data_IF_171064091826
#
_entry.id   IF_171064091826
#
_cell.length_a   1.000
_cell.length_b   1.000
_cell.length_c   1.000
_cell.angle_alpha   90.00
_cell.angle_beta   90.00
_cell.angle_gamma   90.00
#
_symmetry.space_group_name_H-M   'P 1'
#
loop_
_entity.id
_entity.type
_entity.pdbx_description
1 polymer ?
#
# COMPACT_ATOMS: atom_id res chain seq x y z
N UNK A 1 -28.66 -1.18 -3.27
CA UNK A 1 -27.26 -1.27 -3.70
C UNK A 1 -26.75 -1.78 -3.02
N UNK A 2 -25.32 -2.02 -2.67
CA UNK A 2 -24.45 -1.95 -1.65
C UNK A 2 -24.08 -1.06 -1.66
N UNK A 3 -23.63 -0.11 -0.75
CA UNK A 3 -23.13 1.51 -0.72
C UNK A 3 -21.51 1.76 -1.09
N UNK A 4 -20.90 0.54 -0.92
CA UNK A 4 -19.45 0.71 -1.54
C UNK A 4 -19.27 0.49 -2.72
N UNK A 5 -20.21 -0.08 -3.66
CA UNK A 5 -20.67 0.19 -4.85
C UNK A 5 -20.78 1.67 -5.13
N UNK A 6 -21.27 2.29 -5.02
CA UNK A 6 -21.43 3.74 -5.19
C UNK A 6 -19.57 4.50 -5.04
N UNK A 7 -19.11 3.82 -4.56
CA UNK A 7 -17.65 4.40 -4.17
C UNK A 7 -16.39 4.54 -5.32
N UNK A 8 -16.63 3.40 -6.33
CA UNK A 8 -16.13 3.26 -7.60
C UNK A 8 -16.23 4.83 -8.67
N UNK A 9 -14.97 5.01 -9.18
CA UNK A 9 -15.00 6.34 -9.51
C UNK A 9 -13.73 5.78 -10.59
N UNK A 10 -14.11 6.37 -11.61
CA UNK A 10 -12.68 6.95 -12.68
C UNK A 10 -11.90 7.96 -12.74
N UNK A 11 -10.85 7.77 -12.08
CA UNK A 11 -9.91 9.15 -11.63
C UNK A 11 -8.46 9.41 -12.43
N UNK A 12 -7.85 10.37 -12.68
CA UNK A 12 -7.17 10.38 -13.51
C UNK A 12 -5.22 9.93 -12.78
N UNK A 13 -4.50 9.20 -13.20
CA UNK A 13 -3.19 8.78 -12.78
C UNK A 13 -3.01 10.20 -11.83
N UNK A 14 -2.42 11.44 -12.21
CA UNK A 14 -2.10 12.16 -11.46
C UNK A 14 -2.80 12.82 -10.18
N UNK A 15 -3.56 12.40 -10.03
CA UNK A 15 -4.67 12.83 -8.96
C UNK A 15 -4.01 11.58 -7.68
N UNK A 16 -3.77 10.60 -8.20
CA UNK A 16 -3.24 9.77 -7.01
C UNK A 16 -2.11 10.14 -6.46
N UNK A 17 -1.70 10.24 -5.52
CA UNK A 17 -0.82 10.52 -4.46
C UNK A 17 -0.41 8.95 -3.62
N UNK A 18 0.90 8.61 -4.11
CA UNK A 18 1.45 7.34 -3.89
C UNK A 18 2.89 7.24 -3.02
N UNK A 19 1.91 6.90 -1.58
CA UNK A 19 3.53 6.85 -0.56
C UNK A 19 4.24 5.94 -0.40
N UNK A 20 4.00 4.86 -1.14
CA UNK A 20 5.17 4.17 -0.89
C UNK A 20 6.08 3.70 -2.08
N UNK A 21 6.77 3.26 -2.24
CA UNK A 21 7.64 2.59 -3.50
C UNK A 21 7.30 1.48 -4.25
N UNK A 22 7.21 1.25 -5.47
CA UNK A 22 6.90 0.05 -6.07
C UNK A 22 8.29 -0.95 -6.21
N UNK A 23 7.94 -1.75 -6.39
CA UNK A 23 9.18 -3.04 -7.34
C UNK A 23 8.65 -3.38 -8.45
N UNK A 24 9.79 -3.45 -9.30
CA UNK A 24 9.58 -3.34 -10.63
C UNK A 24 9.57 -4.10 -11.24
N UNK A 25 10.06 -5.54 -10.55
CA UNK A 25 9.56 -6.80 -10.97
C UNK A 25 8.19 -7.05 -11.05
N UNK A 26 7.75 -7.11 -9.73
CA UNK A 26 5.54 -6.96 -9.28
C UNK A 26 5.20 -5.76 -10.10
N UNK A 27 5.81 -4.83 -10.48
CA UNK A 27 5.16 -3.89 -11.23
C UNK A 27 5.01 -4.43 -13.21
N UNK A 28 6.39 -4.91 -13.60
CA UNK A 28 6.14 -5.89 -14.81
C UNK A 28 5.26 -6.58 -14.88
N UNK A 29 4.97 -7.55 -13.63
CA UNK A 29 4.27 -9.02 -13.82
C UNK A 29 2.89 -8.20 -13.91
N UNK A 30 2.41 -7.58 -12.98
CA UNK A 30 1.52 -6.81 -12.99
C UNK A 30 0.60 -6.14 -14.12
N UNK A 31 1.51 -5.38 -15.03
CA UNK A 31 1.40 -4.79 -16.27
C UNK A 31 1.38 -6.07 -17.30
N UNK A 32 2.17 -7.43 -17.36
CA UNK A 32 1.99 -7.79 -18.99
C UNK A 32 0.53 -8.48 -18.27
N UNK A 33 -0.06 -8.93 -16.86
CA UNK A 33 -1.27 -9.29 -17.01
C UNK A 33 -2.83 -8.48 -17.27
N UNK A 34 -2.39 -7.32 -16.85
CA UNK A 34 -3.48 -6.28 -16.95
C UNK A 34 -3.44 -6.32 -18.64
N UNK A 35 -2.74 -6.26 -19.47
CA UNK A 35 -2.50 -5.90 -20.60
C UNK A 35 -3.21 -7.47 -21.45
N UNK A 36 -2.11 -8.46 -20.74
CA UNK A 36 -3.19 -9.84 -21.19
C UNK A 36 -5.05 -9.93 -20.62
N UNK A 37 -5.28 -9.63 -19.67
CA UNK A 37 -6.63 -9.83 -19.76
C UNK A 37 -7.64 -8.55 -19.73
N UNK A 38 -7.04 -7.86 -20.56
CA UNK A 38 -8.04 -6.74 -21.36
C UNK A 38 -8.48 -5.49 -19.79
N UNK A 39 -8.53 -5.70 -18.93
CA UNK A 39 -9.02 -5.42 -17.62
C UNK A 39 -8.67 -5.15 -16.53
N UNK A 40 -8.70 -4.01 -15.40
CA UNK A 40 -8.35 -3.76 -14.10
C UNK A 40 -9.27 -4.60 -13.13
N UNK A 41 -9.12 -5.76 -12.86
CA UNK A 41 -9.32 -6.54 -12.50
C UNK A 41 -10.18 -5.86 -10.75
N UNK A 42 -9.32 -5.39 -9.95
CA UNK A 42 -9.43 -5.33 -8.88
C UNK A 42 -9.32 -3.05 -8.52
N UNK A 43 -10.27 -2.54 -8.19
CA UNK A 43 -10.21 -0.91 -8.12
C UNK A 43 -9.19 -0.96 -7.05
N UNK A 44 -8.14 0.08 -7.13
CA UNK A 44 -7.35 0.96 -6.18
C UNK A 44 -8.39 1.19 -5.23
N UNK A 45 -7.77 0.74 -3.84
CA UNK A 45 -8.50 1.55 -2.63
C UNK A 45 -7.89 2.68 -2.42
N UNK A 46 -8.69 4.33 -2.39
CA UNK A 46 -7.66 5.50 -1.80
C UNK A 46 -8.71 6.11 -1.22
N UNK A 47 -8.38 7.25 -0.36
CA UNK A 47 -9.05 8.08 0.70
C UNK A 47 -8.97 9.36 -0.14
N UNK A 48 -9.88 10.61 0.01
CA UNK A 48 -10.06 12.08 -0.12
C UNK A 48 -8.84 12.70 0.37
N UNK A 49 -8.31 13.40 0.00
CA UNK A 49 -7.51 14.28 0.52
C UNK A 49 -7.08 15.56 -0.61
N UNK A 50 -7.64 16.89 0.02
CA UNK A 50 -7.91 17.50 -0.62
C UNK A 50 -8.85 17.42 -2.12
N UNK A 51 -8.50 18.35 -2.84
CA UNK A 51 -8.62 18.02 -4.10
C UNK A 51 -7.41 16.52 -5.13
N UNK A 52 -6.82 15.99 -4.13
CA UNK A 52 -6.09 14.89 -4.65
C UNK A 52 -7.01 13.64 -3.83
N UNK A 53 -6.34 12.22 -4.08
CA UNK A 53 -6.38 10.96 -3.49
C UNK A 53 -5.25 10.41 -2.72
N UNK A 54 -5.07 9.93 -1.61
CA UNK A 54 -4.02 9.09 -1.13
C UNK A 54 -4.25 7.84 -1.22
N UNK A 55 -3.75 7.01 -1.91
CA UNK A 55 -3.70 5.57 -1.79
C UNK A 55 -3.47 4.87 -1.10
N UNK A 56 -4.42 3.93 -0.17
CA UNK A 56 -4.15 3.22 0.68
C UNK A 56 -3.83 1.66 0.23
N UNK A 57 -4.00 1.41 -1.03
CA UNK A 57 -3.81 0.07 -1.47
C UNK A 57 -3.69 -0.02 -3.11
N UNK A 58 -2.99 -0.42 -3.56
CA UNK A 58 -3.05 -0.67 -5.16
C UNK A 58 -1.98 0.08 -5.82
N UNK A 59 -0.86 0.30 -4.95
CA UNK A 59 0.41 0.91 -6.23
C UNK A 59 1.17 0.58 -6.51
N UNK A 60 1.25 -0.22 -6.85
CA UNK A 60 1.53 -1.26 -8.37
C UNK A 60 0.52 -0.85 -9.29
N UNK A 61 -0.87 -1.15 -9.16
CA UNK A 61 -1.86 -1.10 -10.15
C UNK A 61 -1.93 0.34 -10.61
N UNK A 62 -1.74 1.38 -10.01
CA UNK A 62 -1.53 2.79 -10.64
C UNK A 62 -0.35 3.15 -11.53
N UNK A 63 0.62 2.71 -11.18
CA UNK A 63 1.92 3.08 -11.78
C UNK A 63 1.56 1.87 -13.37
N UNK A 64 1.27 0.66 -12.95
CA UNK A 64 0.65 0.02 -14.44
C UNK A 64 0.22 0.64 -15.30
N UNK A 65 -1.07 1.40 -14.56
CA UNK A 65 -2.21 1.95 -15.56
C UNK A 65 -1.32 3.18 -16.03
N UNK A 66 -0.68 3.85 -15.44
CA UNK A 66 0.11 5.11 -15.61
C UNK A 66 0.63 4.38 -17.08
N UNK A 67 2.20 3.39 -16.75
CA UNK A 67 2.97 2.81 -17.47
C UNK A 67 1.94 2.45 -19.18
N UNK A 68 0.96 1.75 -18.85
CA UNK A 68 0.37 1.74 -19.79
C UNK A 68 -0.42 2.63 -20.50
N UNK A 69 -0.39 3.37 -20.49
CA UNK A 69 -0.71 5.15 -21.02
C UNK A 69 -2.42 5.20 -20.74
N UNK A 70 -3.18 4.31 -20.04
CA UNK A 70 -4.34 4.40 -19.40
C UNK A 70 -4.48 5.98 -18.83
N UNK A 71 -5.91 6.96 -19.44
CA UNK A 71 -6.17 7.83 -18.77
C UNK A 71 -6.58 7.74 -17.75
N UNK A 72 -7.09 6.63 -17.74
CA UNK A 72 -8.06 6.44 -15.95
C UNK A 72 -8.02 5.43 -15.46
N UNK A 73 -7.95 5.77 -14.01
CA UNK A 73 -7.98 4.28 -13.27
C UNK A 73 -8.82 4.29 -12.44
N UNK A 74 -9.12 2.93 -12.05
CA UNK A 74 -10.52 2.23 -11.52
C UNK A 74 -10.21 2.45 -9.95
N UNK A 75 -11.20 3.44 -8.98
CA UNK A 75 -10.67 3.94 -7.86
C UNK A 75 -11.85 2.85 -6.86
N UNK A 76 -11.91 2.82 -5.85
CA UNK A 76 -12.92 2.97 -4.44
C UNK A 76 -12.15 3.83 -3.68
N UNK A 77 -13.13 4.83 -3.26
CA UNK A 77 -12.83 6.00 -2.92
C UNK A 77 -13.54 5.97 -1.57
N UNK A 78 -12.62 5.23 0.00
CA UNK A 78 -12.89 4.95 1.32
C UNK A 78 -13.18 6.77 1.95
N UNK A 79 -13.84 6.49 3.24
CA UNK A 79 -13.60 7.27 4.03
C UNK A 79 -11.56 7.56 4.30
N UNK A 80 -11.65 8.87 5.20
CA UNK A 80 -9.97 8.51 5.29
C UNK A 80 -9.62 7.81 6.51
N UNK A 81 -8.79 6.80 6.61
CA UNK A 81 -7.80 6.22 7.74
C UNK A 81 -7.75 7.24 8.74
N UNK A 82 -8.27 6.44 10.12
CA UNK A 82 -7.21 7.22 11.24
C UNK A 82 -5.65 7.22 11.14
N UNK A 83 -5.05 6.33 10.60
CA UNK A 83 -3.54 5.96 10.45
C UNK A 83 -3.61 4.97 9.29
N UNK A 84 -2.50 5.13 8.83
CA UNK A 84 -1.48 3.69 8.42
C UNK A 84 -0.49 3.34 9.16
N UNK A 85 -1.37 1.53 9.83
CA UNK A 85 -0.49 1.01 10.66
C UNK A 85 0.79 0.00 9.86
N UNK A 86 1.71 -0.15 11.19
CA UNK A 86 2.97 -0.96 10.19
C UNK A 86 2.86 -2.47 9.77
N UNK A 87 2.64 -3.09 8.85
CA UNK A 87 3.16 -4.62 8.34
C UNK A 87 4.47 -5.17 9.62
N UNK A 88 4.17 -5.81 10.52
CA UNK A 88 5.29 -6.92 10.93
C UNK A 88 6.00 -6.96 9.69
N UNK A 89 7.06 -7.25 9.64
CA UNK A 89 8.07 -7.48 8.54
C UNK A 89 8.74 -8.84 10.16
N UNK A 90 8.86 -10.17 9.37
CA UNK A 90 9.34 -11.28 9.91
C UNK A 90 10.43 -11.49 8.60
N UNK A 91 11.67 -11.69 9.08
CA UNK A 91 12.65 -11.66 8.28
C UNK A 91 13.74 -12.58 9.08
N UNK A 92 13.93 -13.81 8.10
CA UNK A 92 15.21 -15.09 8.15
C UNK A 92 16.72 -14.19 7.48
N UNK A 93 17.77 -14.52 8.63
CA UNK A 93 18.98 -14.70 7.99
C UNK A 93 19.04 -12.81 7.62
N UNK A 94 19.01 -12.04 8.85
CA UNK A 94 19.22 -10.71 8.94
C UNK A 94 20.59 -10.33 9.55
N UNK A 95 21.51 -10.33 9.11
CA UNK A 95 23.12 -9.63 9.76
C UNK A 95 22.73 -8.67 10.81
N UNK A 96 24.04 -9.12 11.87
CA UNK A 96 23.60 -7.73 12.72
C UNK A 96 23.46 -6.25 12.20
N UNK A 97 22.37 -5.68 12.62
CA UNK A 97 22.28 -4.13 12.39
C UNK A 97 23.18 -2.92 12.93
N UNK A 98 23.67 -2.49 12.13
CA UNK A 98 24.51 -1.11 12.72
C UNK A 98 24.00 -0.18 12.81
N UNK A 99 23.76 1.45 13.16
CA UNK A 99 23.67 2.73 12.74
C UNK A 99 24.23 2.92 11.85
N UNK A 100 23.14 4.27 10.66
CA UNK A 100 24.22 4.70 9.66
C UNK A 100 23.58 6.38 9.91
N UNK A 101 24.57 6.87 10.20
CA UNK A 101 24.91 8.37 10.50
C UNK A 101 24.33 9.09 9.25
N UNK A 102 24.43 8.65 8.00
CA UNK A 102 24.34 8.92 6.66
C UNK A 102 23.08 9.29 6.53
N UNK A 103 22.01 7.97 6.73
CA UNK A 103 20.94 8.09 6.87
C UNK A 103 20.00 8.39 8.24
N UNK A 104 20.54 9.30 8.71
CA UNK A 104 20.12 9.20 10.59
C UNK A 104 19.53 8.30 10.94
N UNK A 105 19.75 6.72 10.92
CA UNK A 105 19.50 5.47 11.30
C UNK A 105 20.16 5.42 12.60
N UNK A 106 19.13 5.52 13.95
CA UNK A 106 20.16 4.82 15.36
C UNK A 106 19.44 3.50 15.66
N UNK A 107 20.25 2.95 16.36
CA UNK A 107 19.73 1.56 16.33
C UNK A 107 20.06 1.49 18.36
N UNK A 108 18.75 1.52 18.35
CA UNK A 108 18.89 1.65 20.56
C UNK A 108 18.98 2.98 20.80
N UNK A 109 19.19 3.27 21.89
CA UNK A 109 18.69 4.50 22.83
C UNK A 109 17.63 5.34 22.82
N UNK A 110 17.55 6.33 23.40
CA UNK A 110 16.36 6.74 24.17
C UNK A 110 15.98 8.40 23.07
N UNK A 111 17.03 8.80 22.53
CA UNK A 111 16.72 9.95 21.67
C UNK A 111 16.66 9.38 20.30
N UNK A 112 16.18 10.96 19.85
CA UNK A 112 15.25 10.49 18.49
C UNK A 112 13.81 10.09 18.44
N UNK A 113 13.10 9.96 17.31
CA UNK A 113 12.00 9.59 16.63
C UNK A 113 12.00 7.88 16.49
N UNK A 114 10.80 7.15 17.38
CA UNK A 114 10.98 5.94 16.89
C UNK A 114 10.69 5.73 15.67
N UNK A 115 11.17 4.44 15.06
CA UNK A 115 10.29 3.91 13.53
C UNK A 115 10.36 2.88 13.33
N UNK A 116 10.81 1.79 14.44
CA UNK A 116 10.35 0.27 14.14
C UNK A 116 10.89 -0.16 15.56
N UNK A 117 10.66 -1.48 16.30
CA UNK A 117 10.81 -2.46 16.97
C UNK A 117 11.00 -3.54 16.45
N UNK A 118 12.25 -4.63 16.95
CA UNK A 118 13.14 -5.50 16.28
C UNK A 118 13.35 -6.59 17.22
N UNK A 119 12.49 -7.63 16.95
CA UNK A 119 12.06 -8.32 18.02
C UNK A 119 13.14 -9.63 17.48
N UNK A 120 14.18 -10.26 18.61
CA UNK A 120 14.70 -11.63 17.40
C UNK A 120 14.41 -12.59 18.11
N UNK A 121 14.43 -13.52 17.77
CA UNK A 121 14.12 -15.37 18.40
C UNK A 121 14.28 -15.16 19.85
N UNK A 122 15.75 -15.04 20.31
CA UNK A 122 16.06 -14.89 21.95
C UNK A 122 15.21 -13.75 22.54
N UNK A 123 14.21 -13.41 22.22
CA UNK A 123 13.00 -12.55 22.97
C UNK A 123 13.70 -11.19 23.49
N UNK A 124 14.75 -10.52 22.46
CA UNK A 124 15.34 -9.50 22.98
C UNK A 124 14.95 -8.58 22.09
N UNK A 125 14.35 -7.32 22.46
CA UNK A 125 13.66 -6.17 21.69
C UNK A 125 14.85 -5.37 21.19
N UNK A 126 14.65 -4.42 19.90
CA UNK A 126 15.91 -3.66 20.05
C UNK A 126 15.32 -2.38 19.35
N UNK A 127 14.77 -0.79 20.06
CA UNK A 127 14.02 0.29 19.12
C UNK A 127 15.16 0.97 17.53
N UNK A 128 14.74 0.53 16.64
CA UNK A 128 15.12 1.48 15.71
C UNK A 128 14.40 3.24 15.58
N UNK A 129 15.05 3.75 15.67
CA UNK A 129 15.06 5.37 15.87
C UNK A 129 15.45 6.34 14.57
N UNK A 130 15.36 7.54 13.96
CA UNK A 130 15.33 8.21 13.22
C UNK A 130 16.58 9.10 14.64
N UNK A 131 17.65 10.12 14.00
CA UNK A 131 18.16 10.72 14.49
C UNK A 131 17.39 12.14 14.68
N UNK A 132 16.69 12.50 13.71
CA UNK A 132 15.94 13.71 13.59
C UNK A 132 14.72 13.08 13.97
N UNK A 133 13.51 14.07 14.55
CA UNK A 133 12.17 14.45 14.08
C UNK A 133 11.70 14.56 13.03
N UNK A 134 10.40 13.96 12.38
CA UNK A 134 9.52 14.42 11.45
C UNK A 134 9.14 13.02 10.27
N UNK A 135 8.01 12.83 9.53
CA UNK A 135 8.59 11.86 8.78
C UNK A 135 9.26 11.61 7.61
N UNK A 136 9.84 12.59 6.78
CA UNK A 136 11.14 12.54 5.76
C UNK A 136 11.72 12.24 6.65
N UNK A 137 12.64 12.33 8.04
CA UNK A 137 13.89 11.39 8.55
C UNK A 137 13.18 10.13 8.85
N UNK A 138 12.15 9.83 9.42
CA UNK A 138 11.83 8.76 9.23
C UNK A 138 11.57 7.97 7.96
N UNK A 139 11.04 8.13 6.92
CA UNK A 139 11.27 7.59 5.72
C UNK A 139 12.20 7.10 5.37
N UNK A 140 13.82 7.79 5.41
CA UNK A 140 14.85 7.61 5.48
C UNK A 140 15.80 6.56 6.30
N UNK A 141 15.42 6.58 7.49
CA UNK A 141 15.95 5.84 8.19
C UNK A 141 15.21 4.38 8.07
N UNK A 142 14.08 4.70 7.45
CA UNK A 142 13.19 3.02 7.06
C UNK A 142 13.16 2.10 5.91
N UNK A 143 14.35 3.65 4.34
CA UNK A 143 15.01 3.16 3.88
C UNK A 143 16.07 2.16 3.86
N UNK A 144 17.17 2.75 4.96
CA UNK A 144 18.34 2.58 5.31
C UNK A 144 17.96 1.09 6.30
N UNK A 145 16.89 1.26 7.41
CA UNK A 145 16.84 -0.26 7.64
C UNK A 145 16.28 -1.29 6.84
N UNK A 146 15.58 -1.06 5.95
CA UNK A 146 15.17 -1.86 4.48
C UNK A 146 16.54 -2.12 3.92
N UNK A 147 17.31 -1.44 3.51
CA UNK A 147 18.46 -2.00 2.94
C UNK A 147 19.44 -2.79 3.69
N UNK A 148 19.19 -3.53 4.81
CA UNK A 148 19.55 -4.47 5.81
C UNK A 148 18.57 -6.06 5.44
N UNK A 149 17.90 -5.88 4.83
CA UNK A 149 16.77 -6.94 4.44
C UNK A 149 17.50 -8.11 3.16
N UNK A 150 17.73 -9.22 3.69
CA UNK A 150 18.47 -10.48 2.89
C UNK A 150 17.24 -10.32 1.98
N UNK A 151 17.39 -9.48 0.53
CA UNK A 151 16.32 -9.53 -0.50
C UNK A 151 15.00 -9.60 -0.28
N UNK A 152 14.00 -9.54 -1.47
CA UNK A 152 12.81 -9.56 -1.14
C UNK A 152 12.11 -11.18 -0.56
N UNK A 153 12.70 -11.77 -1.23
CA UNK A 153 11.60 -13.37 -1.08
C UNK A 153 12.35 -13.66 0.55
N UNK A 154 12.63 -12.92 1.45
CA UNK A 154 13.20 -13.54 2.99
C UNK A 154 11.91 -12.86 3.70
N UNK A 155 11.21 -12.12 3.05
CA UNK A 155 10.33 -11.15 3.91
C UNK A 155 8.84 -11.68 3.99
N UNK A 156 8.53 -12.10 4.94
CA UNK A 156 6.47 -12.60 5.72
C UNK A 156 6.29 -11.22 6.20
N UNK A 157 5.08 -10.78 5.30
CA UNK A 157 4.34 -9.58 6.35
C UNK A 157 3.49 -10.61 6.91
N UNK A 158 3.38 -9.92 8.48
CA UNK A 158 1.98 -10.46 9.29
C UNK A 158 1.68 -8.89 9.86
N UNK A 159 0.36 -9.56 10.40
CA UNK A 159 -0.27 -8.16 11.33
C UNK A 159 0.14 -7.36 12.08
N UNK A 160 0.06 -6.50 12.20
CA UNK A 160 0.69 -5.68 13.48
C UNK A 160 0.44 -6.22 14.98
N UNK A 161 -0.68 -6.62 15.26
CA UNK A 161 -0.64 -7.22 16.34
C UNK A 161 -0.66 -8.85 16.60
N UNK A 162 -0.33 -9.41 15.09
CA UNK A 162 0.00 -10.82 15.34
C UNK A 162 0.96 -11.21 16.06
N UNK A 163 0.34 -12.31 16.79
CA UNK A 163 1.51 -13.12 17.51
C UNK A 163 2.33 -14.20 16.52
N UNK A 164 3.13 -13.76 16.49
CA UNK A 164 4.57 -14.90 15.61
C UNK A 164 5.23 -15.69 16.57
N UNK A 165 5.41 -16.67 16.04
CA UNK A 165 6.62 -17.56 17.48
C UNK A 165 8.17 -17.63 16.22
N UNK A 166 8.95 -16.53 16.85
CA UNK A 166 10.42 -16.58 16.06
C UNK A 166 11.22 -18.17 15.80
N UNK A 167 11.28 -18.75 14.72
CA UNK A 167 12.61 -19.69 14.62
C UNK A 167 13.85 -18.98 14.54
N UNK A 168 15.11 -20.00 14.71
CA UNK A 168 16.30 -19.44 15.21
C UNK A 168 16.93 -18.67 13.41
N UNK A 169 17.31 -17.03 14.10
CA UNK A 169 18.15 -16.46 12.68
C UNK A 169 16.72 -15.78 12.34
N UNK A 170 15.68 -15.86 12.82
CA UNK A 170 14.17 -15.04 12.24
C UNK A 170 14.29 -13.64 13.48
N UNK A 171 14.05 -12.81 12.33
CA UNK A 171 13.81 -11.77 13.21
C UNK A 171 12.27 -11.05 12.54
N UNK A 172 11.50 -10.03 13.56
CA UNK A 172 10.20 -9.29 13.47
C UNK A 172 10.74 -7.95 13.76
N UNK A 173 9.99 -7.31 12.80
CA UNK A 173 10.19 -5.80 12.88
C UNK A 173 8.94 -5.25 12.78
N UNK A 174 8.21 -4.43 13.37
CA UNK A 174 7.41 -3.49 13.57
C UNK A 174 7.48 -2.15 13.63
N UNK A 175 6.92 -1.70 12.46
CA UNK A 175 7.02 -0.50 12.07
C UNK A 175 6.16 0.46 13.02
N UNK A 176 6.44 1.34 13.42
CA UNK A 176 5.27 3.00 13.98
C UNK A 176 4.48 2.90 12.95
N UNK A 177 3.70 3.50 13.21
CA UNK A 177 2.35 3.99 12.70
C UNK A 177 2.45 5.13 12.06
N UNK A 178 1.86 5.59 10.90
CA UNK A 178 1.81 6.93 10.14
C UNK A 178 0.85 7.63 9.86
N UNK A 179 0.51 9.02 10.18
CA UNK A 179 -0.97 9.57 10.07
C UNK A 179 -0.65 9.57 8.91
N UNK A 180 -2.25 9.74 8.35
CA UNK A 180 -2.69 10.23 6.65
C UNK A 180 -1.28 11.75 6.08
N UNK A 181 -1.97 12.55 7.23
CA UNK A 181 -0.84 13.74 6.84
C UNK A 181 0.25 13.88 6.86
N UNK A 182 1.11 13.27 7.80
CA UNK A 182 2.68 12.79 7.28
C UNK A 182 2.56 12.05 6.36
N UNK A 183 2.26 10.90 5.98
CA UNK A 183 2.57 10.22 4.26
C UNK A 183 2.06 11.47 2.97
N UNK A 184 1.41 12.63 2.92
CA UNK A 184 1.24 13.31 2.14
C UNK A 184 2.32 14.21 2.58
N UNK A 185 2.88 14.56 3.40
CA UNK A 185 3.92 15.94 3.42
C UNK A 185 5.18 14.71 2.96
N UNK A 186 5.13 13.50 3.12
CA UNK A 186 6.43 12.81 2.83
C UNK A 186 6.33 12.32 0.90
N UNK A 187 5.13 12.22 0.51
CA UNK A 187 5.02 12.44 -0.90
C UNK A 187 5.00 14.44 -1.63
N UNK A 188 4.79 15.02 -0.52
CA UNK A 188 4.77 16.16 -1.14
C UNK A 188 6.63 16.90 -0.98
N UNK A 189 7.44 16.14 -0.33
CA UNK A 189 8.49 16.20 -0.82
C UNK A 189 9.40 15.84 -2.21
N UNK A 190 8.58 14.85 -2.43
CA UNK A 190 9.19 13.85 -3.69
C UNK A 190 9.91 12.56 -2.93
N UNK A 191 9.64 12.14 -1.76
CA UNK A 191 9.81 11.12 -1.04
C UNK A 191 9.41 10.35 -1.14
N UNK A 192 9.18 8.86 -1.04
CA UNK A 192 7.90 7.55 -0.53
C UNK A 192 8.63 7.00 0.74
N UNK A 193 8.23 6.31 1.16
CA UNK A 193 8.08 4.86 1.91
C UNK A 193 8.55 3.61 0.89
N UNK A 194 9.53 3.05 2.02
CA UNK A 194 9.73 2.08 1.31
C UNK A 194 8.57 0.89 1.36
N UNK A 195 7.95 0.10 0.22
CA UNK A 195 7.24 -0.82 -0.28
C UNK A 195 6.35 -2.10 0.74
N UNK A 196 5.67 -2.01 0.87
CA UNK A 196 4.84 -3.21 1.71
C UNK A 196 4.86 -2.64 3.20
N UNK A 197 5.11 -1.85 3.52
CA UNK A 197 5.37 -0.99 5.06
C UNK A 197 3.93 -0.85 5.78
N UNK A 198 3.66 -0.23 5.08
CA UNK A 198 1.93 0.64 5.42
C UNK A 198 0.82 -0.75 5.32
N UNK A 199 -0.24 -0.16 6.32
CA UNK A 199 -1.10 -0.75 6.09
C UNK A 199 -2.19 -0.17 6.99
N UNK A 200 -3.64 -0.29 5.87
CA UNK A 200 -5.00 -0.02 6.31
C UNK A 200 -6.21 -0.66 6.10
N UNK A 201 -6.84 -0.71 7.37
CA UNK A 201 -8.23 -1.11 7.41
C UNK A 201 -9.33 -0.70 7.26
N UNK A 202 -9.78 -1.34 5.85
CA UNK A 202 -10.53 -0.98 4.74
C UNK A 202 -11.70 -1.73 4.81
N UNK A 203 -12.86 -1.60 5.30
CA UNK A 203 -13.98 -2.22 6.51
C UNK A 203 -14.73 -2.92 4.79
N UNK A 204 -15.27 -2.09 3.98
CA UNK A 204 -15.77 -2.80 2.32
C UNK A 204 -14.86 -3.14 1.02
N UNK A 205 -13.85 -3.95 0.92
CA UNK A 205 -13.40 -3.66 -0.02
C UNK A 205 -13.76 -4.23 -1.24
N UNK A 206 -14.00 -3.52 -2.61
CA UNK A 206 -14.85 -3.94 -3.94
C UNK A 206 -13.79 -4.49 -4.51
N UNK A 207 -14.08 -6.15 -4.57
CA UNK A 207 -12.89 -6.99 -5.47
C UNK A 207 -13.86 -7.36 -6.78
N UNK A 208 -12.49 -7.83 -7.57
CA UNK A 208 -13.46 -8.74 -9.12
C UNK A 208 -14.32 -8.06 -9.94
N UNK A 209 -14.17 -6.17 -9.97
CA UNK A 209 -14.65 -5.67 -10.65
C UNK A 209 -14.64 -5.97 -12.38
N UNK A 210 -13.59 -5.95 -12.80
CA UNK A 210 -13.19 -6.64 -14.11
C UNK A 210 -13.29 -5.48 -14.99
N UNK A 211 -13.06 -4.23 -14.44
CA UNK A 211 -13.90 -3.12 -15.33
C UNK A 211 -12.76 -2.85 -16.40
N UNK A 212 -12.88 -3.12 -18.25
CA UNK A 212 -12.42 -3.16 -19.30
C UNK A 212 -11.43 -1.93 -19.90
N UNK A 213 -10.26 -2.40 -19.28
CA UNK A 213 -9.00 -1.50 -20.06
C UNK A 213 -9.24 -0.62 -20.83
N UNK A 214 -9.94 -0.65 -22.32
CA UNK A 214 -10.32 -0.02 -23.55
C UNK A 214 -11.49 1.31 -23.07
N UNK A 215 -12.02 0.79 -21.61
CA UNK A 215 -12.61 2.01 -21.40
C UNK A 215 -12.27 2.96 -20.47
N UNK A 216 -10.85 3.01 -20.48
CA UNK A 216 -9.75 3.43 -19.52
C UNK A 216 -9.01 4.42 -20.00
N UNK A 217 -9.06 4.14 -21.78
CA UNK A 217 -8.16 4.54 -22.24
C UNK A 217 -7.83 6.51 -22.73
N UNK A 218 -9.20 6.81 -22.85
CA UNK A 218 -9.47 8.17 -23.41
C UNK A 218 -10.71 7.81 -23.00
N UNK A 219 -11.49 9.00 -23.35
CA UNK A 219 -12.60 10.28 -23.19
C UNK A 219 -12.76 10.88 -21.95
N UNK A 220 -13.54 11.75 -21.78
CA UNK A 220 -14.08 12.93 -20.84
C UNK A 220 -14.33 12.18 -19.70
N UNK A 221 -13.82 12.41 -18.46
CA UNK A 221 -13.73 12.08 -17.08
C UNK A 221 -15.43 11.60 -16.58
N UNK A 222 -16.56 13.05 -16.95
CA UNK A 222 -17.79 12.94 -16.33
C UNK A 222 -18.17 12.04 -17.15
N UNK A 223 -18.30 12.08 -17.79
CA UNK A 223 -19.23 10.38 -19.09
C UNK A 223 -18.63 9.29 -19.19
N UNK A 224 -16.87 9.21 -18.57
CA UNK A 224 -16.18 7.84 -18.32
C UNK A 224 -17.07 7.29 -17.13
N UNK A 225 -17.09 7.96 -15.65
CA UNK A 225 -18.06 8.09 -14.88
C UNK A 225 -19.29 7.70 -14.86
N UNK A 226 -20.11 8.21 -15.75
CA UNK A 226 -21.46 7.40 -16.33
C UNK A 226 -21.43 6.17 -16.67
N UNK A 227 -20.58 5.85 -17.77
CA UNK A 227 -20.21 4.81 -17.71
C UNK A 227 -20.05 3.89 -16.94
N UNK A 228 -18.88 4.24 -15.96
CA UNK A 228 -18.97 3.20 -14.98
C UNK A 228 -19.91 2.66 -13.83
N UNK A 229 -20.64 3.72 -13.75
CA UNK A 229 -21.93 3.70 -13.16
C UNK A 229 -22.97 2.56 -13.63
N UNK A 230 -23.34 2.74 -14.52
CA UNK A 230 -24.05 1.98 -15.91
C UNK A 230 -23.63 0.53 -15.54
N UNK A 231 -22.35 0.22 -15.59
CA UNK A 231 -21.52 -0.93 -15.73
C UNK A 231 -21.59 -1.98 -14.41
N UNK A 232 -21.87 -1.56 -13.42
CA UNK A 232 -21.98 -1.71 -12.14
C UNK A 232 -23.64 -2.03 -12.22
N UNK A 233 -24.22 -1.12 -12.36
CA UNK A 233 -25.88 -1.01 -12.45
C UNK A 233 -26.57 -2.50 -13.14
N UNK A 234 -25.70 -2.70 -14.31
CA UNK A 234 -25.80 -4.09 -14.99
C UNK A 234 -25.83 -5.18 -14.43
N UNK A 235 -24.11 -5.02 -13.76
CA UNK A 235 -23.85 -6.50 -12.55
C UNK A 235 -24.36 -6.46 -11.34
N UNK A 236 -25.14 -5.69 -11.15
CA UNK A 236 -26.24 -5.38 -9.94
C UNK A 236 -27.40 -6.42 -10.35
N UNK A 237 -28.34 -6.03 -11.39
CA UNK A 237 -29.40 -6.24 -12.28
C UNK A 237 -29.32 -7.78 -12.80
N UNK A 238 -28.12 -8.26 -12.81
CA UNK A 238 -27.49 -9.35 -13.53
C UNK A 238 -27.09 -10.46 -12.62
N UNK A 239 -27.36 -9.93 -11.38
CA UNK A 239 -27.00 -10.92 -9.80
C UNK A 239 -25.44 -11.22 -10.16
N UNK A 240 -24.70 -10.42 -10.56
CA UNK A 240 -23.47 -11.07 -10.71
C UNK A 240 -22.69 -10.35 -9.53
N UNK A 241 -23.13 -9.73 -8.42
CA UNK A 241 -22.32 -9.34 -7.21
C UNK A 241 -22.78 -9.84 -6.22
N UNK A 242 -21.71 -10.33 -5.27
CA UNK A 242 -22.13 -11.03 -4.21
C UNK A 242 -21.31 -10.24 -2.68
N UNK A 243 -21.80 -10.02 -1.69
CA UNK A 243 -21.39 -9.47 -0.94
C UNK A 243 -21.28 -10.35 0.58
N UNK A 244 -20.38 -10.35 1.26
CA UNK A 244 -19.70 -11.54 2.25
C UNK A 244 -19.40 -10.82 3.58
N UNK A 245 -20.44 -10.91 4.41
CA UNK A 245 -19.49 -9.97 5.44
C UNK A 245 -18.56 -10.90 6.61
N UNK A 246 -18.12 -12.17 6.17
CA UNK A 246 -17.84 -12.91 7.24
C UNK A 246 -16.22 -12.76 6.06
N UNK A 247 -14.98 -13.04 6.64
CA UNK A 247 -14.06 -13.27 6.57
C UNK A 247 -13.41 -14.14 5.51
N UNK A 248 -12.92 -13.82 3.83
CA UNK A 248 -13.25 -14.48 2.64
C UNK A 248 -11.49 -14.98 2.78
N UNK A 249 -11.26 -15.96 1.99
CA UNK A 249 -10.01 -16.64 1.80
C UNK A 249 -10.14 -16.23 -0.29
N UNK A 250 -9.41 -15.85 -0.34
CA UNK A 250 -9.27 -15.43 -2.33
C UNK A 250 -7.92 -16.09 -3.07
N UNK A 251 -7.95 -17.06 -3.43
CA UNK A 251 -7.23 -17.32 -4.34
C UNK A 251 -7.02 -16.26 -5.77
N UNK A 252 -6.12 -15.62 -5.68
CA UNK A 252 -5.40 -14.93 -7.11
C UNK A 252 -4.68 -15.41 -7.78
#
# INVERSE_FOLDING_TARGET
MISSLKDLRLVEPGCLLLHEAHDEARLARLKGRILAEDEQRNPVVASSYGDRFLVLDGAHRVRAMDEIGARFVLVQVVEPPERAEGWGHLVGGMGPLYPDDANGLVVGGESGEAVAEIETSGGETVSVRSREAGSLARSRAMWALQARYPGEAAVRRVEPDGAVRLSGGEVLIRYRPFAPEDLVEIVGSGAVLPAGVTRFRVRERVLGVRYPLSKMMDGEPRHRNVELRRFVSKRWAENRVRYYREPVVLFE
#
